data_IF_672951067887
#
_entry.id   IF_672951067887
#
_cell.length_a   1.000
_cell.length_b   1.000
_cell.length_c   1.000
_cell.angle_alpha   90.00
_cell.angle_beta   90.00
_cell.angle_gamma   90.00
#
_symmetry.space_group_name_H-M   'P 1'
#
loop_
_entity.id
_entity.type
_entity.pdbx_description
1 polymer ?
#
# COMPACT_ATOMS: atom_id res chain seq x y z
N UNK A 1 -7.39 -3.53 -23.85
CA UNK A 1 -7.12 -2.30 -22.68
C UNK A 1 -8.29 -1.23 -22.55
N UNK A 2 -9.15 -1.55 -23.08
CA UNK A 2 -10.79 -0.70 -22.57
C UNK A 2 -11.43 -0.97 -21.69
N UNK A 3 -11.31 -2.55 -21.29
CA UNK A 3 -12.01 -3.66 -20.37
C UNK A 3 -10.85 -2.98 -18.90
N UNK A 4 -9.56 -2.72 -19.22
CA UNK A 4 -8.90 -2.55 -17.87
C UNK A 4 -9.36 -1.05 -17.60
N UNK A 5 -9.60 0.18 -18.05
CA UNK A 5 -9.66 0.94 -17.64
C UNK A 5 -11.53 1.18 -16.90
N UNK A 6 -12.01 0.86 -18.01
CA UNK A 6 -13.91 0.79 -17.15
C UNK A 6 -13.21 -0.02 -15.83
N UNK A 7 -12.63 -1.32 -15.66
CA UNK A 7 -12.57 -1.61 -14.31
C UNK A 7 -12.06 -0.89 -13.40
N UNK A 8 -10.74 -0.34 -13.50
CA UNK A 8 -10.10 0.72 -12.63
C UNK A 8 -11.10 1.87 -12.05
N UNK A 9 -12.06 2.67 -13.40
CA UNK A 9 -12.90 3.34 -13.27
C UNK A 9 -13.79 3.05 -11.72
N UNK A 10 -14.59 1.64 -12.47
CA UNK A 10 -15.59 1.35 -11.22
C UNK A 10 -14.95 0.95 -9.75
N UNK A 11 -13.72 0.61 -9.61
CA UNK A 11 -13.03 0.45 -8.33
C UNK A 11 -12.91 1.67 -7.80
N UNK A 12 -12.58 2.83 -8.68
CA UNK A 12 -12.32 4.01 -7.95
C UNK A 12 -13.79 4.13 -7.39
N UNK A 13 -14.78 4.33 -8.24
CA UNK A 13 -15.95 5.02 -7.32
C UNK A 13 -16.28 4.00 -6.12
N UNK A 14 -15.77 3.16 -6.15
CA UNK A 14 -15.94 2.86 -4.76
C UNK A 14 -15.51 2.90 -3.26
N UNK A 15 -14.29 3.73 -3.50
CA UNK A 15 -13.43 4.40 -2.81
C UNK A 15 -13.92 5.85 -1.99
N UNK A 16 -14.61 5.70 -1.00
CA UNK A 16 -15.25 7.26 -0.77
C UNK A 16 -14.33 8.37 -0.13
N UNK A 17 -13.47 7.83 0.08
CA UNK A 17 -12.34 9.09 0.32
C UNK A 17 -10.47 8.63 0.50
N UNK A 18 -10.38 9.43 0.06
CA UNK A 18 -8.74 9.54 -0.97
C UNK A 18 -8.08 10.61 -0.58
N UNK A 19 -6.94 10.23 0.50
CA UNK A 19 -6.10 10.89 1.59
C UNK A 19 -4.90 10.63 1.18
N UNK A 20 -4.37 11.42 0.82
CA UNK A 20 -2.56 11.52 -0.03
C UNK A 20 -1.30 12.39 1.22
N UNK A 21 -0.39 11.05 1.68
CA UNK A 21 0.18 11.72 2.58
C UNK A 21 1.38 12.13 2.02
N UNK A 22 2.03 13.18 1.80
CA UNK A 22 3.44 13.34 0.93
C UNK A 22 4.26 14.23 2.09
N UNK A 23 5.58 14.40 1.94
CA UNK A 23 6.67 15.06 1.98
C UNK A 23 7.64 15.57 1.17
N UNK A 24 8.31 16.71 1.37
CA UNK A 24 9.78 17.07 0.59
C UNK A 24 10.74 16.25 0.68
N UNK A 25 11.05 15.79 2.43
CA UNK A 25 12.43 14.96 2.68
C UNK A 25 11.94 13.57 3.28
N UNK A 26 12.79 13.11 3.00
CA UNK A 26 12.83 11.94 3.89
C UNK A 26 12.80 11.63 5.23
N UNK A 27 12.71 10.79 5.95
CA UNK A 27 12.97 11.12 7.54
C UNK A 27 11.53 11.90 8.57
N UNK A 28 10.83 12.33 7.93
CA UNK A 28 9.53 13.12 8.56
C UNK A 28 8.62 12.97 9.27
N UNK A 29 8.15 11.15 9.03
CA UNK A 29 7.64 10.32 9.55
C UNK A 29 6.39 10.09 8.73
N UNK A 30 6.53 10.32 7.79
CA UNK A 30 5.24 10.18 6.76
C UNK A 30 4.54 8.75 6.47
N UNK A 31 5.18 7.84 6.74
CA UNK A 31 5.18 6.39 6.57
C UNK A 31 4.21 6.26 8.41
N UNK A 32 4.72 6.93 9.50
CA UNK A 32 4.06 6.73 10.81
C UNK A 32 2.68 7.36 10.69
N UNK A 33 2.47 8.60 10.16
CA UNK A 33 1.21 9.41 10.15
C UNK A 33 0.29 8.64 9.22
N UNK A 34 0.93 7.96 7.92
CA UNK A 34 -0.22 7.55 6.99
C UNK A 34 -0.36 5.86 7.69
N UNK A 35 0.61 5.28 8.66
CA UNK A 35 -0.24 4.21 9.01
C UNK A 35 -0.62 4.11 10.30
N UNK A 36 -0.54 4.96 11.27
CA UNK A 36 -1.45 5.76 12.28
C UNK A 36 -3.05 6.27 11.91
N UNK A 37 -3.15 6.59 11.47
CA UNK A 37 -4.27 7.48 10.36
C UNK A 37 -5.10 6.05 9.64
N UNK A 38 -4.46 4.99 9.28
CA UNK A 38 -5.17 4.10 8.95
C UNK A 38 -5.21 2.98 9.97
N UNK A 39 -4.67 2.58 11.11
CA UNK A 39 -5.20 2.23 12.08
C UNK A 39 -5.98 2.75 13.03
N UNK A 40 -6.23 3.99 13.20
CA UNK A 40 -6.98 5.01 13.86
C UNK A 40 -8.44 4.67 13.38
N UNK A 41 -8.39 4.80 11.87
CA UNK A 41 -9.96 4.71 11.31
C UNK A 41 -10.29 3.15 11.12
N UNK A 42 -9.80 2.48 10.87
CA UNK A 42 -10.15 1.17 11.09
C UNK A 42 -10.52 0.41 12.41
N UNK A 43 -10.01 0.85 13.27
CA UNK A 43 -10.30 0.50 14.87
C UNK A 43 -11.74 1.48 15.15
N UNK A 44 -12.20 2.46 14.01
CA UNK A 44 -13.88 3.38 14.26
C UNK A 44 -14.44 2.49 13.04
N UNK A 45 -14.04 1.18 12.82
CA UNK A 45 -15.26 0.13 12.20
C UNK A 45 -15.34 0.87 10.59
N UNK A 46 -14.13 1.76 10.33
CA UNK A 46 -14.07 1.89 8.86
C UNK A 46 -13.58 0.81 7.40
N UNK A 47 -13.48 0.65 6.55
CA UNK A 47 -12.77 -0.48 5.67
C UNK A 47 -11.80 0.54 5.12
N UNK A 48 -10.73 0.31 5.54
CA UNK A 48 -9.36 0.75 5.10
C UNK A 48 -8.25 0.16 4.02
N UNK A 49 -8.00 0.98 3.47
CA UNK A 49 -6.52 0.87 2.50
C UNK A 49 -5.58 1.45 2.27
N UNK A 50 -4.32 0.98 2.48
CA UNK A 50 -3.13 1.31 2.16
C UNK A 50 -2.24 1.69 1.31
N UNK A 51 -1.76 2.22 -0.04
CA UNK A 51 -0.86 2.08 -0.73
C UNK A 51 0.57 2.35 -0.61
N UNK A 52 1.56 1.91 -0.69
CA UNK A 52 2.77 2.84 -0.35
C UNK A 52 3.33 2.93 -1.66
N UNK A 53 3.93 3.60 -2.26
CA UNK A 53 4.44 4.06 -3.44
C UNK A 53 5.99 4.44 -3.36
N UNK A 54 6.05 4.45 -1.60
CA UNK A 54 7.60 5.00 -1.67
C UNK A 54 8.58 3.86 -1.94
N UNK A 55 9.76 3.97 -2.68
CA UNK A 55 10.64 3.35 -3.77
C UNK A 55 11.77 3.10 -2.71
N UNK A 56 12.17 4.36 -2.51
CA UNK A 56 13.12 4.25 -1.53
C UNK A 56 13.89 3.87 -0.06
N UNK A 57 12.41 3.76 0.67
CA UNK A 57 12.39 3.09 1.93
C UNK A 57 10.79 2.64 2.53
N UNK A 58 10.72 1.74 1.47
CA UNK A 58 8.75 1.33 1.62
C UNK A 58 8.96 0.75 3.47
N UNK A 59 8.30 1.40 4.04
CA UNK A 59 8.43 1.20 5.79
C UNK A 59 6.92 0.44 6.15
N UNK A 60 5.95 0.49 5.19
CA UNK A 60 4.65 0.23 5.54
C UNK A 60 4.52 -1.14 6.21
N UNK A 61 4.29 -2.24 5.56
CA UNK A 61 4.61 -3.57 5.63
C UNK A 61 5.35 -3.45 7.16
N UNK A 62 6.75 -3.36 7.22
CA UNK A 62 7.49 -3.17 8.48
C UNK A 62 6.25 -2.76 9.24
N UNK A 63 6.18 -1.54 9.43
CA UNK A 63 5.22 -1.29 10.32
C UNK A 63 4.38 -1.57 10.95
N UNK A 64 3.56 -2.25 10.01
CA UNK A 64 2.02 -3.31 10.23
C UNK A 64 2.29 -4.74 10.59
N UNK A 65 3.66 -5.28 10.75
CA UNK A 65 3.90 -6.59 11.06
C UNK A 65 3.59 -7.64 9.69
N UNK A 66 4.11 -7.06 8.38
CA UNK A 66 3.69 -8.11 7.18
C UNK A 66 4.99 -8.31 6.32
N UNK A 67 5.70 -8.05 6.81
CA UNK A 67 7.33 -8.23 6.09
C UNK A 67 7.55 -9.56 5.25
N UNK A 68 6.22 -10.55 6.34
CA UNK A 68 6.71 -11.73 5.55
C UNK A 68 5.32 -12.20 4.45
N UNK A 69 4.50 -11.03 4.32
CA UNK A 69 3.43 -11.54 3.22
C UNK A 69 3.62 -11.36 2.23
N UNK A 70 2.93 -12.38 1.43
CA UNK A 70 3.75 -12.31 0.00
C UNK A 70 2.34 -11.99 -0.57
N UNK A 71 2.30 -11.06 -1.57
CA UNK A 71 0.74 -10.58 -2.63
C UNK A 71 0.36 -11.86 -3.35
N UNK A 72 -0.45 -11.98 -3.35
CA UNK A 72 -1.05 -13.04 -4.35
C UNK A 72 -1.80 -11.98 -5.91
N UNK A 73 -1.00 -12.85 -6.74
CA UNK A 73 -1.50 -12.11 -8.12
C UNK A 73 -2.58 -13.17 -8.52
N UNK A 74 -3.67 -12.52 -9.20
CA UNK A 74 -4.72 -13.57 -9.94
C UNK A 74 -5.23 -12.64 -11.15
N UNK A 75 -5.28 -13.44 -12.27
CA UNK A 75 -6.17 -12.52 -13.11
C UNK A 75 -5.50 -11.30 -13.89
N UNK A 76 -4.41 -11.05 -13.40
CA UNK A 76 -3.62 -9.42 -13.74
C UNK A 76 -3.75 -8.87 -12.56
N UNK A 77 -4.50 -9.08 -11.56
CA UNK A 77 -4.78 -8.21 -10.19
C UNK A 77 -4.50 -8.20 -8.92
N UNK A 78 -3.45 -7.91 -8.48
CA UNK A 78 -2.68 -7.89 -7.08
C UNK A 78 -3.95 -7.93 -5.95
N UNK A 79 -3.71 -8.74 -5.35
CA UNK A 79 -4.86 -9.07 -3.74
C UNK A 79 -3.75 -8.21 -2.74
N UNK A 80 -4.52 -7.79 -1.74
CA UNK A 80 -3.98 -7.17 -1.03
C UNK A 80 -2.95 -7.87 0.38
N UNK A 81 -2.16 -7.53 0.81
CA UNK A 81 -1.90 -8.38 2.07
C UNK A 81 -3.08 -7.71 3.61
N UNK A 82 -3.20 -8.56 4.12
CA UNK A 82 -4.18 -7.97 4.90
C UNK A 82 -3.56 -7.74 6.53
N UNK A 83 -3.48 -6.72 6.88
CA UNK A 83 -2.47 -6.22 8.33
C UNK A 83 -4.04 -6.52 9.37
N UNK A 84 -3.20 -5.23 10.13
CA UNK A 84 -3.89 -5.41 11.64
C UNK A 84 -5.47 -4.41 11.50
N UNK A 85 -6.64 -4.82 12.15
CA UNK A 85 -7.87 -4.57 12.18
C UNK A 85 -8.48 -4.40 10.62
N UNK A 86 -7.92 -5.80 10.05
CA UNK A 86 -8.35 -6.17 8.52
C UNK A 86 -8.14 -4.66 7.41
N UNK A 87 -6.96 -3.95 7.55
CA UNK A 87 -6.53 -3.38 6.98
C UNK A 87 -6.06 -3.68 5.73
N UNK A 88 -6.14 -3.21 4.32
CA UNK A 88 -5.82 -3.94 3.18
C UNK A 88 -5.01 -3.35 2.48
N UNK A 89 -3.55 -3.69 2.67
CA UNK A 89 -2.27 -3.31 2.13
C UNK A 89 -1.49 -3.60 0.79
N UNK A 90 -1.20 -2.37 -0.01
CA UNK A 90 0.05 -2.93 -0.81
C UNK A 90 0.85 -1.74 -1.01
N UNK A 91 2.20 -2.48 -0.92
CA UNK A 91 3.44 -1.85 -1.00
C UNK A 91 4.51 -2.50 -1.66
N UNK A 92 5.40 -1.67 -2.49
CA UNK A 92 6.81 -1.32 -2.78
C UNK A 92 7.21 -2.28 -2.31
N UNK A 93 7.91 -2.40 -0.80
CA UNK A 93 8.21 -3.70 -0.30
C UNK A 93 8.29 -5.29 -0.96
N UNK A 94 6.85 -5.24 -0.75
CA UNK A 94 6.51 -6.83 -0.95
C UNK A 94 7.07 -7.70 -2.67
N UNK A 95 7.19 -6.44 -3.55
CA UNK A 95 7.84 -6.65 -4.31
C UNK A 95 9.64 -6.41 -4.50
N UNK A 96 10.29 -6.39 -3.69
CA UNK A 96 11.88 -6.36 -3.30
C UNK A 96 12.25 -7.72 -2.90
N UNK A 97 12.70 -8.19 -3.46
CA UNK A 97 13.36 -9.64 -2.91
C UNK A 97 14.27 -9.40 -1.79
N UNK A 98 15.04 -8.20 -1.66
CA UNK A 98 16.24 -7.87 -0.98
C UNK A 98 16.45 -6.48 -0.98
N UNK A 99 16.00 -6.21 0.71
CA UNK A 99 15.94 -4.70 0.66
C UNK A 99 16.81 -4.31 0.53
N UNK A 100 18.51 -4.43 0.72
CA UNK A 100 19.60 -3.79 1.01
C UNK A 100 20.53 -4.07 -0.49
N UNK A 101 19.55 -4.61 -1.29
CA UNK A 101 20.13 -4.45 -2.42
C UNK A 101 19.27 -3.22 -3.98
N UNK A 102 19.85 -2.51 -4.60
CA UNK A 102 19.26 -1.35 -5.22
C UNK A 102 18.32 -2.19 -6.58
N UNK A 103 17.38 -2.04 -6.51
CA UNK A 103 16.51 -1.81 -7.67
C UNK A 103 16.52 -1.75 -8.42
N UNK A 104 17.29 -2.21 -9.32
CA UNK A 104 17.71 -1.85 -10.85
C UNK A 104 16.25 -2.00 -12.08
N UNK A 105 15.40 -0.73 -11.87
CA UNK A 105 14.62 -0.83 -13.01
C UNK A 105 15.10 -0.48 -13.91
N UNK A 106 14.46 -1.62 -14.95
CA UNK A 106 14.50 -1.50 -17.00
C UNK A 106 13.38 -0.82 -17.15
N UNK A 107 13.37 -0.05 -17.91
CA UNK A 107 12.28 0.95 -18.92
C UNK A 107 12.16 -0.40 -19.90
#
# INVERSE_FOLDING_TARGET
QMRRKMRMEEMDKSIKHKIMVLSGKGGVGKSTVSAGLALTLARRGMSVGIMDIDITGPNIPKMLALEEAELHVEEGQIFPAIGPEGIKVISMAFLIEDPDKPVIWRG
#
